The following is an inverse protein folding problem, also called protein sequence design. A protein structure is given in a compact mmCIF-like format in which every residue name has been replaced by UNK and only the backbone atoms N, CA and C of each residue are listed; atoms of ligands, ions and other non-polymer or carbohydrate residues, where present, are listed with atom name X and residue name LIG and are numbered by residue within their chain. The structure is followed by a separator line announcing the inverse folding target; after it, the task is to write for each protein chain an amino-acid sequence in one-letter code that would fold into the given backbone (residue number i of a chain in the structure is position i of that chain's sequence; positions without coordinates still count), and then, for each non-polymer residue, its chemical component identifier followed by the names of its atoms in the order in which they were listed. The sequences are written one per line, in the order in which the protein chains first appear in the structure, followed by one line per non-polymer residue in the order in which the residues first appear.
data_IF_532278684999
#
_entry.id   IF_532278684999
#
_cell.length_a   1.000
_cell.length_b   1.000
_cell.length_c   1.000
_cell.angle_alpha   90.00
_cell.angle_beta   90.00
_cell.angle_gamma   90.00
#
_symmetry.space_group_name_H-M   'P 1'
#
loop_
_entity.id
_entity.type
_entity.pdbx_description
1 polymer ?
#
# COMPACT_ATOMS: atom_id res chain seq x y z
N UNK A 1 -10.68 48.99 -2.35
CA UNK A 1 -10.02 48.12 -2.84
C UNK A 1 -9.48 46.66 -2.07
N UNK A 2 -10.05 45.96 -2.07
CA UNK A 2 -10.07 44.76 -1.47
C UNK A 2 -9.30 43.69 -1.67
N UNK A 3 -8.02 43.17 -0.80
CA UNK A 3 -7.43 42.51 -1.43
C UNK A 3 -7.91 40.99 -0.83
N UNK A 4 -8.03 40.02 -1.43
CA UNK A 4 -8.92 38.95 -1.02
C UNK A 4 -7.46 38.14 -0.72
N UNK A 5 -7.47 37.83 0.73
CA UNK A 5 -7.07 36.48 1.32
C UNK A 5 -7.27 35.42 0.55
N UNK A 6 -6.01 34.82 -0.24
CA UNK A 6 -6.67 33.38 -0.28
C UNK A 6 -6.59 32.83 1.03
N UNK A 7 -7.22 32.38 1.65
CA UNK A 7 -6.82 31.06 2.56
C UNK A 7 -6.77 29.72 1.85
N UNK A 8 -5.68 29.57 1.83
CA UNK A 8 -4.83 27.98 1.60
C UNK A 8 -5.81 27.60 2.68
N UNK A 9 -6.77 26.92 2.54
CA UNK A 9 -7.03 26.05 3.19
C UNK A 9 -6.40 24.30 2.87
N UNK A 10 -5.55 23.66 4.01
CA UNK A 10 -5.21 22.48 3.77
C UNK A 10 -6.36 21.57 3.39
N UNK A 11 -6.08 20.44 2.56
CA UNK A 11 -7.01 20.19 2.01
C UNK A 11 -7.25 19.08 3.12
N UNK A 12 -8.07 18.72 3.30
CA UNK A 12 -8.20 17.28 5.08
C UNK A 12 -7.72 16.03 4.55
N UNK A 13 -6.65 16.11 5.72
CA UNK A 13 -6.01 14.45 5.20
C UNK A 13 -6.75 13.32 5.28
N UNK A 14 -6.87 12.72 4.75
CA UNK A 14 -7.54 11.11 4.92
C UNK A 14 -6.96 10.32 5.30
N UNK A 15 -7.52 9.21 5.95
CA UNK A 15 -7.12 8.20 7.18
C UNK A 15 -6.81 6.91 5.91
N UNK A 16 -5.65 6.14 5.67
CA UNK A 16 -6.00 4.63 5.07
C UNK A 16 -5.18 3.67 5.55
N UNK A 17 -5.71 2.52 5.75
CA UNK A 17 -5.19 1.48 6.35
C UNK A 17 -4.14 0.38 5.49
N UNK A 18 -3.25 -0.35 5.62
CA UNK A 18 -2.81 -1.30 4.62
C UNK A 18 -2.63 -2.62 5.14
N UNK A 19 -3.29 -3.45 4.40
CA UNK A 19 -3.66 -4.67 4.93
C UNK A 19 -2.72 -5.63 4.00
N UNK A 20 -1.97 -6.38 4.26
CA UNK A 20 -1.13 -7.54 3.41
C UNK A 20 -2.01 -8.80 3.27
N UNK A 21 -1.57 -9.33 2.57
CA UNK A 21 -2.36 -10.55 2.02
C UNK A 21 -1.46 -11.81 1.64
N UNK A 22 -1.65 -13.06 1.43
CA UNK A 22 -0.62 -14.12 0.73
C UNK A 22 -1.61 -14.44 -0.27
N UNK A 23 -1.58 -14.10 -1.89
CA UNK A 23 -2.48 -14.36 -2.79
C UNK A 23 -2.82 -15.60 -3.01
N UNK A 24 -1.95 -16.74 -2.47
CA UNK A 24 -2.43 -18.34 -2.49
C UNK A 24 -3.25 -18.66 -1.30
N UNK A 25 -3.67 -18.29 -0.39
CA UNK A 25 -3.83 -18.71 0.40
C UNK A 25 -5.55 -17.66 0.91
N UNK A 26 -5.26 -16.45 0.46
CA UNK A 26 -6.19 -15.67 0.62
C UNK A 26 -6.46 -14.85 1.80
N UNK A 27 -5.52 -15.36 2.83
CA UNK A 27 -5.69 -15.43 4.47
C UNK A 27 -4.94 -13.64 4.07
N UNK A 28 -5.31 -13.26 5.24
CA UNK A 28 -4.89 -11.59 5.62
C UNK A 28 -3.35 -11.97 6.63
N UNK A 29 -2.14 -11.71 6.27
CA UNK A 29 -0.47 -12.24 6.57
C UNK A 29 -1.06 -11.20 7.50
N UNK A 30 -1.30 -9.45 7.41
CA UNK A 30 -0.72 -8.25 8.35
C UNK A 30 -2.27 -7.42 8.51
N UNK A 31 -3.12 -6.72 9.20
CA UNK A 31 -3.95 -5.80 9.42
C UNK A 31 -3.24 -4.80 9.50
N UNK A 32 -3.35 -3.43 9.36
CA UNK A 32 -3.14 -2.13 9.98
C UNK A 32 -4.62 -1.81 10.16
N UNK A 33 -4.47 -1.55 11.62
CA UNK A 33 -5.35 -0.94 12.79
C UNK A 33 -5.70 0.61 12.91
N UNK A 34 -4.20 1.21 13.04
CA UNK A 34 -3.83 2.27 12.75
C UNK A 34 -4.08 3.38 12.03
N UNK A 35 -3.77 2.95 10.96
CA UNK A 35 -4.03 4.10 9.55
C UNK A 35 -2.66 4.68 9.42
N UNK A 36 -2.57 5.33 8.21
CA UNK A 36 -1.83 6.62 8.12
C UNK A 36 -2.58 7.77 7.10
N UNK A 37 -2.40 8.95 7.42
CA UNK A 37 -2.87 10.18 7.07
C UNK A 37 -2.16 10.59 5.78
N UNK A 38 -3.11 10.54 4.84
CA UNK A 38 -2.16 10.85 3.42
C UNK A 38 -3.11 12.46 2.93
N UNK A 39 -2.32 13.10 2.17
CA UNK A 39 -3.14 14.17 1.43
C UNK A 39 -4.40 13.79 0.42
N UNK A 40 -3.75 12.98 -0.21
CA UNK A 40 -5.06 12.25 -1.57
C UNK A 40 -4.95 10.75 -1.85
N UNK A 41 -5.71 10.36 -2.35
CA UNK A 41 -5.39 8.76 -2.47
C UNK A 41 -3.86 8.26 -3.04
N UNK A 42 -3.49 9.58 -3.87
CA UNK A 42 -2.55 8.89 -4.96
C UNK A 42 -0.99 9.18 -4.16
N UNK A 43 -0.91 9.73 -3.01
CA UNK A 43 0.03 9.71 -1.74
C UNK A 43 -0.03 8.27 -1.12
N UNK A 44 -1.49 7.72 -0.92
CA UNK A 44 -1.69 6.13 -0.60
C UNK A 44 -1.19 5.26 -1.57
N UNK A 45 -1.59 5.60 -2.47
CA UNK A 45 -0.87 4.43 -3.69
C UNK A 45 0.52 4.45 -3.81
N UNK A 46 1.40 5.85 -3.98
CA UNK A 46 2.80 5.95 -3.97
C UNK A 46 3.67 5.18 -2.62
N UNK A 47 2.84 4.97 -1.36
CA UNK A 47 3.29 4.23 -0.55
C UNK A 47 2.93 2.70 -0.31
N UNK A 48 1.89 2.10 -1.02
CA UNK A 48 1.76 0.32 -1.19
C UNK A 48 2.82 0.45 -2.46
N UNK A 49 2.81 0.90 -3.65
CA UNK A 49 4.01 1.28 -4.63
C UNK A 49 5.09 0.73 -3.78
N UNK A 50 5.83 1.63 -2.68
CA UNK A 50 6.77 1.55 -2.37
C UNK A 50 7.35 0.12 -1.63
N UNK A 51 6.10 0.37 -1.09
CA UNK A 51 5.57 -0.79 0.00
C UNK A 51 6.34 -2.33 -0.89
N UNK A 52 5.86 -2.33 -1.82
CA UNK A 52 5.57 -3.72 -2.80
C UNK A 52 7.08 -3.45 -3.16
N UNK A 53 7.41 -2.47 -3.74
CA UNK A 53 9.06 -2.25 -4.09
C UNK A 53 10.06 -2.72 -3.27
N UNK A 54 10.02 -2.52 -1.77
CA UNK A 54 10.86 -2.70 -0.79
C UNK A 54 10.79 -4.35 -0.39
N UNK A 55 9.27 -5.23 -0.41
CA UNK A 55 9.05 -6.31 -0.60
C UNK A 55 9.69 -7.12 -1.43
N UNK A 56 9.47 -6.48 -2.66
CA UNK A 56 10.10 -6.81 -4.12
C UNK A 56 11.93 -7.23 -3.90
N UNK A 57 12.38 -6.14 -3.12
CA UNK A 57 13.76 -6.38 -3.33
C UNK A 57 14.76 -6.88 -2.25
N UNK A 58 13.67 -7.20 -0.95
CA UNK A 58 14.09 -8.39 0.25
C UNK A 58 14.09 -9.84 -0.60
N UNK A 59 12.87 -10.20 -1.17
CA UNK A 59 12.66 -11.43 -1.86
C UNK A 59 14.06 -11.79 -2.79
N UNK A 60 14.07 -10.97 -3.55
CA UNK A 60 15.11 -11.10 -4.81
C UNK A 60 16.47 -11.17 -4.27
N UNK A 61 17.06 -11.05 -3.15
CA UNK A 61 17.94 -10.72 -1.99
C UNK A 61 18.49 -12.10 -1.40
N UNK A 62 17.40 -13.31 -1.83
CA UNK A 62 17.19 -14.40 -1.29
C UNK A 62 16.83 -14.93 -0.09
N UNK A 63 15.92 -13.14 0.75
CA UNK A 63 15.29 -13.65 2.22
C UNK A 63 13.80 -14.67 1.82
N UNK A 64 14.05 -15.25 0.42
CA UNK A 64 12.11 -15.51 0.11
C UNK A 64 12.86 -16.91 -0.86
N UNK A 65 14.03 -17.44 0.11
CA UNK A 65 14.65 -18.94 -1.18
C UNK A 65 13.69 -19.72 -0.99
N UNK A 66 12.84 -20.38 0.07
CA UNK A 66 12.06 -21.34 0.17
C UNK A 66 10.70 -21.10 -0.62
N UNK A 67 10.17 -20.54 -1.39
CA UNK A 67 9.13 -20.46 -2.70
C UNK A 67 9.80 -19.89 -3.53
N UNK A 68 9.65 -20.63 -4.76
CA UNK A 68 9.72 -20.55 -6.44
C UNK A 68 8.79 -19.31 -7.16
N UNK A 69 7.32 -19.13 -6.32
CA UNK A 69 6.62 -18.07 -6.40
C UNK A 69 5.99 -17.51 -5.57
N UNK A 70 7.08 -16.23 -5.63
CA UNK A 70 6.34 -15.23 -4.67
C UNK A 70 5.23 -14.24 -4.83
N UNK A 71 3.99 -14.42 -3.71
CA UNK A 71 2.83 -13.94 -4.40
C UNK A 71 2.40 -12.76 -3.20
N UNK A 72 2.09 -11.63 -3.32
CA UNK A 72 1.68 -10.84 -2.04
C UNK A 72 0.60 -9.38 -2.50
N UNK A 73 0.02 -9.08 -1.78
CA UNK A 73 -1.12 -8.16 -1.80
C UNK A 73 -0.90 -7.20 -0.58
N UNK A 74 -0.84 -6.07 -1.15
CA UNK A 74 -1.64 -4.84 -0.26
C UNK A 74 -2.54 -4.09 -0.43
N UNK A 75 -3.55 -4.77 0.27
CA UNK A 75 -4.99 -3.76 0.11
C UNK A 75 -5.05 -2.48 0.80
N UNK A 76 -5.26 -1.24 0.23
CA UNK A 76 -5.82 0.08 0.66
C UNK A 76 -6.77 0.14 1.28
N UNK A 77 -7.56 0.59 2.25
CA UNK A 77 -8.40 0.90 2.59
C UNK A 77 -8.97 1.89 3.50
N UNK A 78 -10.14 2.91 2.77
CA UNK A 78 -10.58 3.86 3.82
C UNK A 78 -11.45 3.41 5.01
N UNK A 79 -12.38 4.32 5.40
CA UNK A 79 -13.10 4.48 6.66
C UNK A 79 -14.32 3.96 5.62
N UNK A 80 -14.94 3.72 4.43
CA UNK A 80 -15.53 2.82 3.64
C UNK A 80 -15.42 2.26 3.11
N UNK A 81 -14.23 1.68 2.95
CA UNK A 81 -13.85 0.06 2.76
C UNK A 81 -12.45 -0.14 1.94
N UNK A 82 -12.38 -0.98 0.90
CA UNK A 82 -10.97 -0.96 0.08
C UNK A 82 -11.25 -0.48 -0.90
N UNK A 83 -10.07 0.60 -1.08
CA UNK A 83 -9.97 1.57 -2.27
C UNK A 83 -9.16 1.43 -3.33
N UNK A 84 -7.93 0.39 -3.14
CA UNK A 84 -6.57 -0.10 -3.93
C UNK A 84 -6.21 -1.39 -3.51
N UNK A 85 -5.79 -2.58 -4.47
CA UNK A 85 -5.16 -2.94 -4.29
C UNK A 85 -4.28 -3.68 -5.50
N UNK A 86 -2.85 -3.63 -4.32
CA UNK A 86 -1.52 -3.95 -5.37
C UNK A 86 -1.30 -4.98 -5.10
N UNK A 87 -0.55 -5.97 -6.47
CA UNK A 87 -0.27 -7.00 -6.34
C UNK A 87 1.21 -7.36 -6.38
N UNK A 88 2.02 -7.86 -5.91
CA UNK A 88 3.46 -8.35 -6.32
C UNK A 88 3.38 -9.54 -6.46
N UNK A 89 3.63 -10.23 -7.47
CA UNK A 89 4.18 -11.54 -8.38
C UNK A 89 5.76 -12.00 -8.95
N UNK A 90 6.49 -12.59 -8.25
CA UNK A 90 7.90 -12.94 -8.69
C UNK A 90 7.69 -14.49 -8.95
N UNK A 91 7.64 -14.93 -10.28
CA UNK A 91 7.56 -16.13 -10.64
C UNK A 91 9.38 -16.35 -11.16
N UNK A 92 10.38 -17.28 -10.44
CA UNK A 92 11.66 -17.72 -10.75
C UNK A 92 11.49 -18.82 -11.56
N UNK A 93 12.29 -18.22 -12.73
CA UNK A 93 12.66 -19.28 -14.02
C UNK A 93 14.03 -19.87 -13.58
N UNK A 94 14.04 -20.73 -14.02
CA UNK A 94 15.71 -20.83 -13.73
C UNK A 94 15.69 -21.78 -15.09
#
# INVERSE_FOLDING_TARGET
MFKRRLRFSPQPLKRYYFDYFDIRDGDAIASDEEGVEFPDIKAAQDEAAQALADVARDVTRGFGEDSPNYRMSIEVRDGDGPVLRAKLVLDFVR
#
